data_IF_498993448401
#
_entry.id   IF_498993448401
#
_cell.length_a   1.000
_cell.length_b   1.000
_cell.length_c   1.000
_cell.angle_alpha   90.00
_cell.angle_beta   90.00
_cell.angle_gamma   90.00
#
_symmetry.space_group_name_H-M   'P 1'
#
loop_
_entity.id
_entity.type
_entity.pdbx_description
1 polymer ?
#
# COMPACT_ATOMS: atom_id res chain seq x y z
N UNK A 1 4.42 17.90 -5.52
CA UNK A 1 4.80 16.72 -4.37
C UNK A 1 4.14 15.49 -4.81
N UNK A 2 5.21 14.33 -4.74
CA UNK A 2 4.77 13.35 -5.32
C UNK A 2 3.67 12.27 -3.65
N UNK A 3 2.70 11.31 -4.36
CA UNK A 3 1.93 11.08 -3.24
C UNK A 3 1.73 9.23 -3.99
N UNK A 4 2.37 8.05 -2.88
CA UNK A 4 2.30 6.69 -3.45
C UNK A 4 1.08 6.13 -3.10
N UNK A 5 0.30 5.58 -3.72
CA UNK A 5 -0.94 4.90 -3.22
C UNK A 5 -0.43 3.49 -3.18
N UNK A 6 -0.82 2.66 -2.92
CA UNK A 6 -1.04 0.99 -2.30
C UNK A 6 -1.88 0.48 -2.35
N UNK A 7 -2.44 -0.48 -3.44
CA UNK A 7 -3.06 -1.56 -2.99
C UNK A 7 -2.91 -2.70 -2.78
N UNK A 8 -4.24 -3.59 -2.35
CA UNK A 8 -3.86 -4.86 -2.45
C UNK A 8 -5.87 -5.03 -2.56
N UNK A 9 -5.89 -6.60 -3.09
CA UNK A 9 -7.49 -7.03 -3.53
C UNK A 9 -6.98 -7.92 -3.83
N UNK A 10 -8.45 -8.64 -3.40
CA UNK A 10 -8.85 -10.55 -4.24
C UNK A 10 -9.61 -9.70 -5.15
N UNK A 11 -10.74 -9.51 -5.41
CA UNK A 11 -11.70 -9.26 -6.42
C UNK A 11 -11.37 -7.48 -7.40
N UNK A 12 -10.41 -6.90 -7.06
CA UNK A 12 -10.25 -5.99 -8.13
C UNK A 12 -10.90 -4.54 -7.52
N UNK A 13 -11.66 -4.47 -6.21
CA UNK A 13 -12.54 -3.27 -5.95
C UNK A 13 -11.61 -2.35 -5.72
N UNK A 14 -10.81 -2.82 -4.50
CA UNK A 14 -9.50 -1.62 -4.05
C UNK A 14 -8.97 -1.12 -4.78
N UNK A 15 -8.18 -2.24 -6.17
CA UNK A 15 -7.62 -1.63 -6.79
C UNK A 15 -8.20 -0.88 -8.08
N UNK A 16 -9.56 -0.68 -8.26
CA UNK A 16 -10.18 0.39 -8.82
C UNK A 16 -9.98 1.39 -8.07
N UNK A 17 -11.06 1.39 -6.90
CA UNK A 17 -10.79 2.31 -6.18
C UNK A 17 -9.40 3.51 -6.09
N UNK A 18 -8.03 2.95 -5.47
CA UNK A 18 -6.78 3.08 -5.58
C UNK A 18 -6.62 4.09 -7.10
N UNK A 19 -7.24 3.63 -7.90
CA UNK A 19 -6.68 4.26 -9.64
C UNK A 19 -7.91 5.46 -9.38
N UNK A 20 -8.67 5.30 -9.11
CA UNK A 20 -9.61 6.40 -8.54
C UNK A 20 -9.21 7.81 -7.83
N UNK A 21 -8.76 7.14 -6.46
CA UNK A 21 -8.07 7.83 -6.12
C UNK A 21 -6.80 8.82 -6.61
N UNK A 22 -5.84 7.93 -7.31
CA UNK A 22 -4.97 8.40 -8.00
C UNK A 22 -5.40 9.72 -9.12
N UNK A 23 -6.66 9.52 -9.58
CA UNK A 23 -7.18 10.39 -10.53
C UNK A 23 -7.30 11.93 -9.55
N UNK A 24 -8.35 11.35 -8.45
CA UNK A 24 -8.63 12.57 -7.21
C UNK A 24 -7.33 13.49 -6.85
N UNK A 25 -6.32 12.70 -6.34
CA UNK A 25 -5.27 13.42 -6.49
C UNK A 25 -3.90 14.02 -7.45
N UNK A 26 -4.31 13.72 -8.97
CA UNK A 26 -3.44 13.98 -10.21
C UNK A 26 -3.54 15.84 -10.11
N UNK A 27 -4.71 16.47 -8.85
CA UNK A 27 -4.93 17.99 -9.36
C UNK A 27 -4.28 18.37 -8.52
N UNK A 28 -3.14 18.10 -7.73
CA UNK A 28 -2.14 18.89 -6.77
C UNK A 28 -0.71 18.05 -6.79
N UNK A 29 -1.06 16.47 -6.58
CA UNK A 29 0.06 15.87 -6.59
C UNK A 29 0.24 15.25 -7.95
N UNK A 30 1.93 14.34 -8.23
CA UNK A 30 1.98 13.37 -8.88
C UNK A 30 2.46 11.78 -8.33
N UNK A 31 0.99 11.12 -8.39
CA UNK A 31 0.19 9.94 -7.46
C UNK A 31 0.86 9.02 -8.35
N UNK A 32 1.43 7.93 -7.78
CA UNK A 32 1.58 6.93 -8.20
C UNK A 32 0.56 5.46 -7.54
N UNK A 33 0.34 5.12 -8.24
CA UNK A 33 -0.90 3.83 -7.80
C UNK A 33 0.22 2.41 -8.20
N UNK A 34 0.76 1.64 -7.27
CA UNK A 34 1.42 0.33 -7.17
C UNK A 34 0.28 -0.25 -6.40
N UNK A 35 0.44 -1.92 -6.67
CA UNK A 35 0.29 -3.00 -6.22
C UNK A 35 1.42 -3.53 -5.31
N UNK A 36 0.74 -3.72 -4.01
CA UNK A 36 1.74 -4.17 -2.75
C UNK A 36 2.58 -4.83 -3.11
N UNK A 37 2.39 -6.02 -4.01
CA UNK A 37 3.58 -6.71 -4.28
C UNK A 37 4.99 -6.57 -4.52
N UNK A 38 4.31 -5.05 -5.42
CA UNK A 38 5.56 -5.03 -6.66
C UNK A 38 6.47 -3.63 -6.03
N UNK A 39 5.76 -3.17 -4.29
CA UNK A 39 6.02 -2.34 -3.22
C UNK A 39 7.47 -2.81 -2.60
N UNK A 40 8.60 -1.81 -2.81
CA UNK A 40 10.00 -2.21 -2.25
C UNK A 40 9.62 -1.60 -0.36
N UNK A 41 9.64 -2.10 0.49
CA UNK A 41 10.14 -1.95 1.64
C UNK A 41 10.53 -0.71 2.24
N UNK A 42 12.38 -0.73 1.07
CA UNK A 42 12.97 0.18 1.28
C UNK A 42 12.73 1.57 1.04
N UNK A 43 11.62 1.79 0.08
CA UNK A 43 11.23 2.78 -0.38
C UNK A 43 10.29 4.09 0.83
N UNK A 44 10.15 3.10 2.16
CA UNK A 44 9.30 3.45 3.04
C UNK A 44 9.50 4.56 3.44
N UNK A 45 10.51 5.19 3.81
CA UNK A 45 11.14 6.18 4.33
C UNK A 45 12.01 7.28 3.49
N UNK A 46 11.99 6.93 2.45
CA UNK A 46 11.83 8.02 1.22
C UNK A 46 10.58 8.84 0.80
N UNK A 47 8.97 8.25 1.45
CA UNK A 47 7.76 8.24 0.97
C UNK A 47 7.32 9.67 1.80
N UNK A 48 6.71 10.97 0.98
CA UNK A 48 7.18 11.95 1.57
C UNK A 48 4.72 11.99 2.19
N UNK A 49 4.19 10.70 1.40
CA UNK A 49 2.77 10.44 1.44
C UNK A 49 2.44 9.47 0.74
N UNK A 50 2.34 8.28 1.70
CA UNK A 50 1.94 6.97 1.68
C UNK A 50 0.42 6.50 2.03
N UNK A 51 -0.46 6.36 0.71
CA UNK A 51 -1.85 6.09 0.97
C UNK A 51 -2.02 4.98 0.72
N UNK A 52 -2.93 4.09 1.53
CA UNK A 52 -3.09 2.35 1.38
C UNK A 52 -4.44 2.28 1.01
N UNK A 53 -5.01 1.59 -0.09
CA UNK A 53 -6.44 1.37 -0.58
C UNK A 53 -6.02 -0.40 -0.16
N UNK A 54 -6.77 -0.94 0.95
CA UNK A 54 -7.48 -2.70 0.73
C UNK A 54 -8.27 -2.89 1.02
N UNK A 55 -8.57 -4.09 0.93
CA UNK A 55 -9.96 -4.83 1.13
C UNK A 55 -9.16 -5.75 2.23
N UNK A 56 -9.84 -6.45 3.23
CA UNK A 56 -9.54 -7.70 3.65
C UNK A 56 -10.23 -8.89 3.27
N UNK A 57 -9.71 -10.39 3.80
CA UNK A 57 -10.24 -11.15 2.75
C UNK A 57 -10.70 -12.34 4.50
N UNK A 58 -11.37 -12.92 4.41
CA UNK A 58 -11.76 -14.43 5.52
C UNK A 58 -11.81 -13.52 6.67
N UNK A 59 -11.66 -13.90 7.52
CA UNK A 59 -11.22 -13.56 9.14
C UNK A 59 -10.81 -12.29 9.07
N UNK A 60 -10.42 -11.36 8.54
CA UNK A 60 -9.69 -10.21 8.25
C UNK A 60 -8.03 -10.09 8.03
N UNK A 61 -7.63 -11.30 7.44
CA UNK A 61 -6.27 -11.59 6.63
C UNK A 61 -6.32 -10.11 5.35
N UNK A 62 -5.38 -10.10 4.92
CA UNK A 62 -4.64 -9.27 3.82
C UNK A 62 -4.96 -10.00 2.69
N UNK A 63 -5.70 -9.17 1.54
CA UNK A 63 -5.83 -9.90 0.38
C UNK A 63 -3.88 -10.65 0.21
N UNK A 64 -4.00 -11.42 -1.05
CA UNK A 64 -3.07 -12.43 -1.59
C UNK A 64 -1.40 -11.57 -1.65
N UNK A 65 -1.65 -10.53 -2.64
CA UNK A 65 -1.05 -9.65 -3.40
C UNK A 65 -0.73 -8.40 -1.96
N UNK A 66 -1.59 -8.17 -0.62
CA UNK A 66 -0.51 -7.96 0.38
C UNK A 66 0.17 -8.51 1.17
N UNK A 67 0.10 -10.00 1.44
CA UNK A 67 1.23 -10.38 2.18
C UNK A 67 1.87 -10.61 2.57
N UNK A 68 3.17 -10.00 1.28
CA UNK A 68 4.66 -10.24 1.17
C UNK A 68 4.78 -8.36 2.17
N UNK A 69 4.06 -7.35 2.14
CA UNK A 69 4.31 -5.86 2.52
C UNK A 69 3.90 -6.08 4.13
N UNK A 70 2.81 -6.69 4.68
CA UNK A 70 2.29 -7.46 5.95
C UNK A 70 3.29 -8.04 6.14
N UNK A 71 3.87 -9.10 5.78
CA UNK A 71 5.16 -9.59 6.28
C UNK A 71 6.33 -8.87 7.13
N UNK A 72 6.83 -7.94 5.92
CA UNK A 72 8.05 -7.27 5.81
C UNK A 72 7.23 -5.90 6.79
N UNK A 73 6.51 -5.17 7.04
CA UNK A 73 5.97 -4.34 7.75
C UNK A 73 6.09 -4.93 9.43
N UNK A 74 5.71 -6.25 9.45
CA UNK A 74 5.42 -6.97 10.89
C UNK A 74 6.66 -7.18 11.33
N UNK A 75 7.58 -7.58 10.64
CA UNK A 75 9.17 -7.79 11.13
C UNK A 75 9.85 -6.42 11.41
N UNK A 76 9.58 -5.71 10.06
CA UNK A 76 10.29 -3.86 10.76
C UNK A 76 9.71 -3.58 12.40
N UNK A 77 8.43 -3.69 12.65
CA UNK A 77 7.63 -3.76 13.99
C UNK A 77 8.64 -4.15 15.10
N UNK A 78 8.81 -5.88 14.71
CA UNK A 78 9.50 -6.43 15.53
C UNK A 78 10.59 -5.87 16.20
N UNK A 79 11.58 -5.56 14.89
CA UNK A 79 13.19 -5.46 15.19
C UNK A 79 12.90 -3.62 15.58
N UNK A 80 12.00 -2.54 15.45
CA UNK A 80 11.88 -1.55 16.19
C UNK A 80 11.53 -1.67 17.78
N UNK A 81 11.17 -2.57 18.09
CA UNK A 81 10.77 -2.67 19.17
C UNK A 81 11.66 -3.11 19.87
N UNK A 82 12.38 -4.04 19.80
CA UNK A 82 13.69 -4.22 20.48
C UNK A 82 14.59 -3.75 20.82
N UNK A 83 14.69 -2.16 20.25
CA UNK A 83 15.95 -1.28 20.55
C UNK A 83 14.68 -0.26 21.20
#
# INVERSE_FOLDING_TARGET
SVATILFATETGRSETLAQDLGALFSCAFNPKVLCMDQYRLSHLEEEQLLLVVTSTFGNGDSPGNGEKLKKSLLMLKELTNKF
#
